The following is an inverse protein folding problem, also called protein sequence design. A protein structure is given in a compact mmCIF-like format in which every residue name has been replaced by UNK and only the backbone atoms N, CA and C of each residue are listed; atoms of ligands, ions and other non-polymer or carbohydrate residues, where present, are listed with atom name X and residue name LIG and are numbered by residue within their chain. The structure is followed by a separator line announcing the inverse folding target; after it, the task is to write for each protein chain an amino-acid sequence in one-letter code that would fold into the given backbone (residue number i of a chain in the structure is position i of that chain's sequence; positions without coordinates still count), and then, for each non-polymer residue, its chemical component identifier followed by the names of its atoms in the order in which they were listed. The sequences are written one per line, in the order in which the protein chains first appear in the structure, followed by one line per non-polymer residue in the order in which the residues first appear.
data_IF_449289852193
#
_entry.id   IF_449289852193
#
_cell.length_a   1.000
_cell.length_b   1.000
_cell.length_c   1.000
_cell.angle_alpha   90.00
_cell.angle_beta   90.00
_cell.angle_gamma   90.00
#
_symmetry.space_group_name_H-M   'P 1'
#
loop_
_entity.id
_entity.type
_entity.pdbx_description
1 polymer ?
#
# COMPACT_ATOMS: atom_id res chain seq x y z
N UNK A 1 23.69 11.29 21.50
CA UNK A 1 24.44 10.98 20.06
C UNK A 1 23.90 9.50 20.17
N UNK A 2 24.41 8.64 20.26
CA UNK A 2 24.30 7.09 19.59
C UNK A 2 22.85 6.54 20.41
N UNK A 3 22.10 7.15 20.87
CA UNK A 3 20.41 7.03 21.43
C UNK A 3 19.70 7.81 20.83
N UNK A 4 19.71 8.96 19.96
CA UNK A 4 19.45 9.52 19.10
C UNK A 4 19.33 8.85 17.59
N UNK A 5 20.64 8.41 17.43
CA UNK A 5 21.16 7.53 16.17
C UNK A 5 19.89 6.01 16.60
N UNK A 6 20.21 5.53 17.46
CA UNK A 6 19.27 4.28 17.47
C UNK A 6 17.49 4.17 16.88
N UNK A 7 17.68 6.03 17.84
CA UNK A 7 15.76 6.12 17.64
C UNK A 7 15.54 6.61 16.06
N UNK A 8 16.51 7.26 15.37
CA UNK A 8 16.18 7.46 13.96
C UNK A 8 16.06 5.75 12.99
N UNK A 9 17.25 5.42 13.45
CA UNK A 9 17.34 3.85 12.77
C UNK A 9 15.98 2.83 13.18
N UNK A 10 15.75 3.37 14.41
CA UNK A 10 14.07 2.66 14.76
C UNK A 10 13.10 2.68 13.50
N UNK A 11 12.75 4.28 13.67
CA UNK A 11 11.74 4.90 13.06
C UNK A 11 12.57 4.89 11.50
N UNK A 12 13.09 4.49 10.51
CA UNK A 12 13.37 4.61 9.09
C UNK A 12 12.72 2.91 9.10
N UNK A 13 13.28 2.16 10.32
CA UNK A 13 12.78 0.75 9.73
C UNK A 13 11.63 0.31 10.06
N UNK A 14 10.36 1.29 10.35
CA UNK A 14 9.33 1.41 10.36
C UNK A 14 8.83 1.06 8.83
N UNK A 15 7.91 0.00 8.65
CA UNK A 15 7.88 -0.15 6.98
C UNK A 15 6.06 0.60 6.50
N UNK A 16 6.38 1.76 5.69
CA UNK A 16 5.62 2.91 5.82
C UNK A 16 3.87 1.76 4.94
N UNK A 17 3.48 1.30 5.85
CA UNK A 17 2.44 0.44 5.98
C UNK A 17 1.39 1.85 4.77
N UNK A 18 1.65 1.39 3.65
CA UNK A 18 0.39 1.98 3.18
C UNK A 18 -0.89 1.52 2.84
N UNK A 19 -1.49 2.36 3.60
CA UNK A 19 -2.82 1.77 4.28
C UNK A 19 -3.56 2.19 2.50
N UNK A 20 -3.86 1.34 1.40
CA UNK A 20 -4.42 1.73 0.37
C UNK A 20 -5.40 0.68 -0.01
N UNK A 21 -5.85 -0.29 0.84
CA UNK A 21 -6.69 -1.01 0.77
C UNK A 21 -8.14 -0.60 1.10
N UNK A 22 -8.85 0.12 0.52
CA UNK A 22 -10.06 0.42 -0.14
C UNK A 22 -10.25 -0.47 -0.83
N UNK A 23 -10.63 -1.23 -1.75
CA UNK A 23 -11.34 -2.21 -2.35
C UNK A 23 -12.85 -2.10 -2.77
N UNK A 24 -12.88 -1.66 -3.46
CA UNK A 24 -14.85 -0.94 -4.30
C UNK A 24 -14.75 -2.90 -4.91
N UNK A 25 -15.70 -3.39 -4.55
CA UNK A 25 -15.84 -4.18 -5.60
C UNK A 25 -17.44 -3.85 -5.86
N UNK A 26 -17.49 -4.04 -7.07
CA UNK A 26 -18.76 -3.93 -7.68
C UNK A 26 -18.82 -5.43 -8.50
N UNK A 27 -19.77 -5.89 -7.83
CA UNK A 27 -20.16 -7.25 -8.29
C UNK A 27 -21.83 -7.29 -8.91
N UNK A 28 -21.97 -7.40 -10.67
CA UNK A 28 -22.74 -7.31 -11.14
C UNK A 28 -22.90 -8.46 -12.14
N UNK A 29 -23.63 -9.21 -12.38
CA UNK A 29 -23.93 -9.99 -13.55
C UNK A 29 -23.04 -9.27 -15.08
N UNK A 30 -21.91 -10.23 -15.02
CA UNK A 30 -20.81 -9.89 -16.20
C UNK A 30 -20.21 -8.58 -16.06
N UNK A 31 -19.62 -8.08 -14.55
CA UNK A 31 -18.49 -7.52 -14.45
C UNK A 31 -18.14 -7.39 -12.59
N UNK A 32 -16.81 -8.10 -12.76
CA UNK A 32 -16.22 -7.61 -11.15
C UNK A 32 -14.89 -6.37 -11.73
N UNK A 33 -15.15 -5.34 -10.95
CA UNK A 33 -14.45 -4.42 -11.15
C UNK A 33 -13.37 -4.32 -9.64
N UNK A 34 -12.15 -4.47 -9.18
CA UNK A 34 -11.30 -4.72 -7.96
C UNK A 34 -10.49 -3.33 -8.43
N UNK A 35 -10.65 -2.10 -7.58
CA UNK A 35 -9.92 -0.82 -7.78
C UNK A 35 -8.80 -1.06 -6.65
N UNK A 36 -7.75 -0.72 -6.50
CA UNK A 36 -7.04 -0.54 -5.39
C UNK A 36 -5.98 -2.15 -4.93
N UNK A 37 -6.45 -2.80 -6.23
CA UNK A 37 -5.49 -3.87 -5.53
C UNK A 37 -4.10 -4.21 -6.25
N UNK A 38 -3.46 -4.55 -5.24
CA UNK A 38 -1.74 -4.75 -5.28
C UNK A 38 -1.54 -5.91 -6.10
N UNK A 39 -0.71 -5.55 -7.24
CA UNK A 39 -0.27 -6.43 -8.34
C UNK A 39 0.82 -7.59 -7.92
N UNK A 40 0.83 -8.55 -8.97
CA UNK A 40 1.96 -9.73 -8.29
C UNK A 40 3.30 -9.23 -8.35
N UNK A 41 3.77 -8.12 -8.50
CA UNK A 41 4.91 -7.34 -7.91
C UNK A 41 4.90 -6.60 -6.58
N UNK A 42 3.72 -6.22 -6.06
CA UNK A 42 3.78 -5.31 -5.01
C UNK A 42 3.41 -4.04 -5.13
N UNK A 43 2.78 -3.87 -6.49
CA UNK A 43 2.25 -2.23 -6.72
C UNK A 43 0.68 -2.06 -6.91
N UNK A 44 0.66 -1.11 -6.39
CA UNK A 44 -0.74 -0.52 -5.92
C UNK A 44 -1.05 0.46 -7.34
N UNK A 45 -2.61 0.18 -7.95
CA UNK A 45 -2.76 1.28 -9.21
C UNK A 45 -2.30 2.94 -8.86
N UNK A 46 -1.60 3.51 -9.90
CA UNK A 46 -1.05 5.03 -9.49
C UNK A 46 -2.12 6.11 -10.64
N UNK A 47 -2.96 5.15 -10.84
CA UNK A 47 -3.96 6.37 -11.75
C UNK A 47 -3.77 6.61 -13.41
N UNK A 48 -2.86 5.93 -13.81
CA UNK A 48 -2.35 6.01 -14.93
C UNK A 48 -2.08 7.64 -15.67
N UNK A 49 -0.79 8.08 -14.72
CA UNK A 49 -0.59 9.69 -15.25
C UNK A 49 -0.34 9.39 -17.02
#
# INVERSE_FOLDING_TARGET
MKKTLLLLAALLALPLASQADVSIGVNVPGLSLHIGDRDHRGHYWDGYR
#
